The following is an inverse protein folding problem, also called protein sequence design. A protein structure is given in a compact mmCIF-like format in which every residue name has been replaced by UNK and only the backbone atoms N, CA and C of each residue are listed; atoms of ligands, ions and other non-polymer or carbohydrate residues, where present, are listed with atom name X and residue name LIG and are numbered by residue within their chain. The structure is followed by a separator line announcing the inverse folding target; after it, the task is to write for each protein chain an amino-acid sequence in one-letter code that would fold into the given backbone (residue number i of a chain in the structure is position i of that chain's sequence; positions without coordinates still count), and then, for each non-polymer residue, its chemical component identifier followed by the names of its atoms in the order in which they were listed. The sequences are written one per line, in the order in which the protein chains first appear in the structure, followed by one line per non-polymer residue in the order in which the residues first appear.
data_IF_536017989916
#
_entry.id   IF_536017989916
#
_cell.length_a   1.000
_cell.length_b   1.000
_cell.length_c   1.000
_cell.angle_alpha   90.00
_cell.angle_beta   90.00
_cell.angle_gamma   90.00
#
_symmetry.space_group_name_H-M   'P 1'
#
loop_
_entity.id
_entity.type
_entity.pdbx_description
1 polymer ?
#
# COMPACT_ATOMS: atom_id res chain seq x y z
N UNK A 1 1.08 -3.01 -14.17
CA UNK A 1 1.02 -3.42 -12.98
C UNK A 1 -0.58 -3.11 -11.71
N UNK A 2 -0.39 -4.20 -11.10
CA UNK A 2 -2.00 -3.35 -10.12
C UNK A 2 -1.29 -2.94 -8.86
N UNK A 3 -1.91 -1.73 -8.86
CA UNK A 3 -1.51 -0.76 -7.82
C UNK A 3 -2.48 -1.37 -6.57
N UNK A 4 -1.46 -2.53 -5.56
CA UNK A 4 -2.27 -2.89 -4.01
C UNK A 4 -1.91 -1.88 -3.16
N UNK A 5 -2.81 -1.97 -2.56
CA UNK A 5 -3.11 -0.96 -0.87
C UNK A 5 -3.46 -1.71 -0.12
N UNK A 6 -2.43 -2.11 0.88
CA UNK A 6 -2.32 -2.18 2.15
C UNK A 6 -3.36 -1.81 3.70
N UNK A 7 -3.60 -2.34 4.55
CA UNK A 7 -4.72 -1.35 5.11
C UNK A 7 -3.82 -1.10 6.39
N UNK A 8 -3.25 -0.17 7.05
CA UNK A 8 -2.30 0.58 8.08
C UNK A 8 -3.17 0.40 9.08
N UNK A 9 -3.93 1.34 8.93
CA UNK A 9 -4.79 2.22 10.37
C UNK A 9 -6.30 1.51 9.87
N UNK A 10 -7.24 1.05 10.48
CA UNK A 10 -8.58 1.29 10.58
C UNK A 10 -9.11 1.97 11.84
N UNK A 11 -10.31 2.75 11.38
CA UNK A 11 -10.77 3.10 12.67
C UNK A 11 -12.46 3.86 12.73
N UNK A 12 -12.67 3.39 13.99
CA UNK A 12 -14.55 3.50 13.36
C UNK A 12 -14.54 4.68 14.32
N UNK A 13 -15.95 5.51 13.81
CA UNK A 13 -15.83 6.56 14.30
C UNK A 13 -17.71 6.49 14.81
N UNK A 14 -17.78 7.66 15.69
CA UNK A 14 -19.23 7.65 15.75
C UNK A 14 -20.18 8.87 15.70
N UNK A 15 -20.43 9.05 13.85
CA UNK A 15 -20.62 10.14 13.39
C UNK A 15 -21.94 9.21 12.33
N UNK A 16 -23.00 10.16 12.23
CA UNK A 16 -24.35 9.61 11.39
C UNK A 16 -23.32 9.61 9.72
N UNK A 17 -24.01 8.91 9.41
CA UNK A 17 -24.02 8.41 8.05
C UNK A 17 -24.47 9.36 6.82
N UNK A 18 -23.76 9.77 6.10
CA UNK A 18 -25.03 10.56 5.33
C UNK A 18 -25.92 9.56 4.52
N UNK A 19 -25.69 8.36 4.34
CA UNK A 19 -26.31 7.58 3.36
C UNK A 19 -27.51 7.06 4.21
N UNK A 20 -27.70 6.44 5.59
CA UNK A 20 -28.27 5.67 6.29
C UNK A 20 -28.54 6.14 7.89
N UNK A 21 -27.73 7.31 8.06
CA UNK A 21 -28.33 8.38 9.31
C UNK A 21 -27.85 6.89 10.49
N UNK A 22 -27.08 6.03 10.68
CA UNK A 22 -26.74 5.28 11.90
C UNK A 22 -25.43 5.65 12.13
N UNK A 23 -25.71 6.25 13.45
CA UNK A 23 -24.35 6.41 14.28
C UNK A 23 -22.92 5.68 14.37
N UNK A 24 -22.85 4.42 14.06
CA UNK A 24 -22.14 3.31 14.50
C UNK A 24 -21.44 2.75 13.78
N UNK A 25 -21.76 2.81 12.29
CA UNK A 25 -21.56 2.54 11.09
C UNK A 25 -20.20 2.72 10.59
N UNK A 26 -19.90 4.04 10.77
CA UNK A 26 -18.61 4.39 10.50
C UNK A 26 -17.20 4.18 10.45
N UNK A 27 -16.28 3.61 9.38
CA UNK A 27 -14.77 3.56 9.53
C UNK A 27 -14.03 4.00 8.61
N UNK A 28 -12.63 4.62 9.09
CA UNK A 28 -12.06 5.36 8.16
C UNK A 28 -10.94 3.92 8.13
N UNK A 29 -10.57 3.90 7.15
CA UNK A 29 -9.15 3.04 6.76
C UNK A 29 -8.10 3.72 5.85
N UNK A 30 -7.00 3.72 6.48
CA UNK A 30 -5.69 4.28 5.86
C UNK A 30 -4.73 3.29 5.73
N UNK A 31 -4.54 3.64 4.29
CA UNK A 31 -3.56 2.40 3.29
C UNK A 31 -2.29 3.23 2.60
N UNK A 32 -1.59 2.15 2.43
CA UNK A 32 -0.59 2.40 2.13
C UNK A 32 -0.42 1.55 0.82
N UNK A 33 0.31 2.31 -0.45
CA UNK A 33 0.38 1.61 -1.39
C UNK A 33 1.96 0.35 -1.44
N UNK A 34 1.79 -0.81 -1.47
CA UNK A 34 2.43 -1.93 -1.65
C UNK A 34 3.03 -2.08 -2.99
N UNK A 35 3.50 -2.48 -3.68
CA UNK A 35 4.31 -3.00 -5.12
C UNK A 35 5.09 -3.81 -5.04
N UNK A 36 4.29 -4.96 -5.71
CA UNK A 36 5.17 -6.26 -5.63
C UNK A 36 4.93 -6.87 -6.78
N UNK A 37 5.92 -7.39 -7.57
CA UNK A 37 6.58 -8.27 -8.80
C UNK A 37 7.75 -9.78 -8.57
N UNK A 38 7.73 -10.27 -9.28
CA UNK A 38 8.04 -11.32 -9.30
C UNK A 38 9.29 -11.16 -8.74
N UNK A 39 10.34 -9.77 -8.88
CA UNK A 39 11.77 -9.69 -8.64
C UNK A 39 12.15 -8.77 -7.33
N UNK A 40 11.10 -7.88 -7.11
CA UNK A 40 11.10 -6.97 -5.64
C UNK A 40 9.63 -7.20 -4.87
N UNK A 41 9.38 -6.32 -3.85
CA UNK A 41 8.71 -5.51 -3.22
C UNK A 41 9.13 -4.61 -2.51
N UNK A 42 8.42 -3.35 -2.84
CA UNK A 42 8.70 -2.54 -1.85
C UNK A 42 7.22 -1.62 -1.22
N UNK A 43 7.19 -1.32 0.03
CA UNK A 43 6.68 -0.29 0.44
C UNK A 43 6.43 0.98 0.42
N UNK A 44 5.63 1.73 -0.52
CA UNK A 44 5.65 3.11 -0.98
C UNK A 44 5.34 4.15 0.22
N UNK A 45 5.44 5.58 -0.32
CA UNK A 45 5.46 6.70 0.80
C UNK A 45 3.94 7.11 0.37
N UNK A 46 3.33 6.50 -1.14
CA UNK A 46 1.84 6.99 -2.09
C UNK A 46 0.75 6.19 -0.20
N UNK A 47 -0.17 7.00 0.00
CA UNK A 47 -0.86 6.59 0.93
C UNK A 47 -2.44 7.03 0.46
N UNK A 48 -3.29 5.87 0.75
CA UNK A 48 -5.11 6.23 0.22
C UNK A 48 -5.73 5.93 1.49
N UNK A 49 -7.02 6.61 1.70
CA UNK A 49 -7.86 6.52 2.69
C UNK A 49 -9.41 6.10 2.34
N UNK A 50 -10.47 5.96 2.64
CA UNK A 50 -11.11 5.19 2.22
C UNK A 50 -12.60 5.42 3.51
N UNK A 51 -13.42 5.82 3.49
CA UNK A 51 -14.53 5.68 4.34
C UNK A 51 -15.16 4.99 3.76
N UNK A 52 -15.93 3.66 4.89
CA UNK A 52 -16.63 2.98 4.76
C UNK A 52 -17.79 2.51 5.91
N UNK A 53 -19.39 2.68 5.51
CA UNK A 53 -19.96 2.57 6.45
C UNK A 53 -20.17 0.74 6.54
N UNK A 54 -20.51 0.18 7.67
CA UNK A 54 -20.00 -1.00 7.52
C UNK A 54 -22.24 -1.76 8.21
N UNK A 55 -22.67 -0.66 8.27
CA UNK A 55 -24.34 -0.65 8.64
C UNK A 55 -24.79 -1.04 6.80
N UNK A 56 -24.71 0.48 6.18
CA UNK A 56 -25.42 0.48 4.73
C UNK A 56 -24.38 -0.36 3.94
N UNK A 57 -23.38 -1.09 3.92
CA UNK A 57 -22.34 -1.61 3.40
C UNK A 57 -21.85 -0.64 2.07
N UNK A 58 -21.12 0.76 2.03
CA UNK A 58 -21.31 1.25 1.20
C UNK A 58 -20.26 2.17 1.17
N UNK A 59 -19.11 2.53 0.62
CA UNK A 59 -18.18 3.60 0.63
C UNK A 59 -18.88 5.05 0.29
N UNK A 60 -18.35 5.65 1.23
CA UNK A 60 -18.55 7.36 1.27
C UNK A 60 -18.18 7.96 0.83
N UNK A 61 -18.14 8.51 -0.21
CA UNK A 61 -16.72 9.16 -1.25
C UNK A 61 -17.31 10.70 -0.61
N UNK A 62 -16.14 11.32 -0.52
CA UNK A 62 -15.53 13.28 0.22
C UNK A 62 -16.42 13.88 -0.36
N UNK A 63 -17.00 13.96 -1.34
CA UNK A 63 -18.20 14.54 -1.76
C UNK A 63 -19.43 14.72 -1.08
N UNK A 64 -19.75 13.61 -0.11
CA UNK A 64 -20.57 13.31 1.01
C UNK A 64 -20.35 13.55 2.07
N UNK A 65 -19.02 13.88 2.33
CA UNK A 65 -18.91 14.40 3.72
C UNK A 65 -19.21 15.48 4.44
N UNK A 66 -20.05 15.71 5.64
CA UNK A 66 -20.07 16.50 6.01
C UNK A 66 -18.82 16.65 7.49
N UNK A 67 -18.99 18.59 7.39
CA UNK A 67 -17.94 18.90 7.89
C UNK A 67 -17.62 18.79 9.62
N UNK A 68 -18.66 17.32 10.14
CA UNK A 68 -17.68 17.03 11.48
C UNK A 68 -16.97 15.97 10.83
N UNK A 69 -17.57 14.74 9.89
CA UNK A 69 -16.57 14.08 9.26
C UNK A 69 -15.47 14.23 8.91
N UNK A 70 -15.49 15.49 8.32
CA UNK A 70 -14.29 16.13 7.78
C UNK A 70 -13.39 16.58 8.93
N UNK A 71 -13.76 17.08 9.83
CA UNK A 71 -12.86 16.96 11.14
C UNK A 71 -12.45 16.07 11.87
N UNK A 72 -13.40 14.94 11.79
CA UNK A 72 -12.50 13.91 12.61
C UNK A 72 -11.28 13.13 11.65
N UNK A 73 -11.95 13.28 10.34
CA UNK A 73 -10.74 12.84 9.16
C UNK A 73 -9.76 13.50 9.68
N UNK A 74 -9.46 14.79 9.40
CA UNK A 74 -8.42 15.45 9.45
C UNK A 74 -7.66 15.31 11.26
N UNK A 75 -7.87 15.31 11.83
CA UNK A 75 -7.55 14.65 13.13
C UNK A 75 -6.80 13.37 13.15
N UNK A 76 -7.29 12.34 12.70
CA UNK A 76 -6.75 10.98 12.51
C UNK A 76 -5.62 10.49 11.32
N UNK A 77 -5.53 11.90 10.30
CA UNK A 77 -5.18 11.63 8.87
C UNK A 77 -3.95 12.10 9.86
N UNK A 78 -3.45 13.63 10.86
CA UNK A 78 -2.18 13.89 11.19
C UNK A 78 -2.05 12.95 12.49
N UNK A 79 -2.72 12.03 12.71
CA UNK A 79 -2.09 10.94 14.18
C UNK A 79 -1.71 9.53 12.77
N UNK A 80 -1.92 10.12 11.66
CA UNK A 80 -1.40 8.37 10.74
C UNK A 80 -0.35 8.92 10.33
N UNK A 81 0.96 7.86 10.86
CA UNK A 81 2.31 8.13 10.34
C UNK A 81 2.28 6.42 9.45
N UNK A 82 2.83 6.52 8.07
CA UNK A 82 2.73 5.66 7.12
C UNK A 82 3.92 5.24 7.89
N UNK A 83 4.12 3.32 7.21
CA UNK A 83 5.19 2.96 7.51
C UNK A 83 6.24 3.06 6.42
N UNK A 84 7.75 2.88 7.09
CA UNK A 84 8.43 3.52 6.31
C UNK A 84 9.07 2.75 5.32
N UNK A 85 8.70 3.78 4.24
CA UNK A 85 9.34 3.16 2.61
C UNK A 85 10.90 2.35 2.74
N UNK A 86 10.21 1.21 1.73
CA UNK A 86 11.22 0.24 2.13
C UNK A 86 11.28 -1.03 0.38
N UNK A 87 12.53 -0.92 0.28
CA UNK A 87 12.75 -1.37 -1.57
C UNK A 87 13.65 -3.14 -0.70
N UNK A 88 12.62 -4.46 -1.38
CA UNK A 88 13.45 -5.23 -1.19
C UNK A 88 13.34 -6.47 -2.13
N UNK A 89 14.58 -6.89 -2.48
CA UNK A 89 14.66 -7.73 -3.66
C UNK A 89 14.10 -9.26 -3.43
N UNK A 90 13.73 -9.58 -3.92
CA UNK A 90 12.99 -11.37 -3.80
C UNK A 90 14.43 -12.53 -3.85
N UNK A 91 14.04 -13.69 -3.95
CA UNK A 91 15.26 -14.73 -4.04
C UNK A 91 15.47 -14.77 -5.44
N UNK A 92 14.60 -14.90 -6.10
CA UNK A 92 14.26 -15.25 -7.81
C UNK A 92 15.05 -13.79 -8.27
N UNK A 93 15.23 -12.27 -7.65
CA UNK A 93 16.32 -11.88 -8.06
C UNK A 93 18.13 -12.00 -8.39
N UNK A 94 17.87 -12.40 -6.55
CA UNK A 94 19.09 -12.66 -6.59
C UNK A 94 20.11 -14.48 -7.18
N UNK A 95 18.51 -14.90 -7.40
CA UNK A 95 19.38 -15.82 -8.48
C UNK A 95 19.87 -15.76 -9.58
N UNK A 96 18.65 -14.62 -10.39
CA UNK A 96 18.65 -14.23 -11.74
C UNK A 96 20.10 -13.23 -11.84
N UNK A 97 20.53 -12.48 -10.62
CA UNK A 97 22.06 -11.96 -10.57
C UNK A 97 22.67 -13.22 -10.93
N UNK A 98 23.17 -14.15 -10.10
CA UNK A 98 23.78 -15.11 -9.46
C UNK A 98 23.79 -15.92 -10.81
N UNK A 99 23.17 -16.60 -11.44
CA UNK A 99 22.65 -16.87 -12.88
C UNK A 99 23.84 -15.85 -14.25
N UNK A 100 23.24 -14.79 -14.15
CA UNK A 100 24.01 -13.49 -14.91
C UNK A 100 25.53 -13.44 -14.82
N UNK A 101 26.11 -13.70 -13.36
CA UNK A 101 27.43 -13.20 -12.92
C UNK A 101 28.14 -14.46 -13.33
N UNK A 102 27.49 -15.89 -12.94
CA UNK A 102 27.91 -17.02 -13.65
C UNK A 102 28.59 -16.99 -15.05
N UNK A 103 27.62 -16.73 -15.93
CA UNK A 103 27.77 -16.84 -17.40
C UNK A 103 28.76 -15.59 -17.78
N UNK A 104 28.93 -14.54 -17.44
CA UNK A 104 30.10 -13.59 -17.58
C UNK A 104 31.42 -14.42 -17.25
N UNK A 105 31.51 -14.94 -16.04
CA UNK A 105 32.65 -15.40 -15.65
C UNK A 105 33.46 -16.63 -16.86
N UNK A 106 31.85 -18.03 -17.04
CA UNK A 106 32.16 -18.52 -18.02
C UNK A 106 32.62 -18.00 -19.40
N UNK A 107 32.21 -16.71 -19.53
CA UNK A 107 32.08 -16.51 -20.77
C UNK A 107 33.51 -16.01 -20.48
N UNK A 108 34.13 -15.39 -19.57
CA UNK A 108 35.37 -14.40 -19.87
C UNK A 108 36.84 -15.51 -19.79
N UNK A 109 36.14 -16.39 -19.12
CA UNK A 109 37.35 -17.77 -18.68
C UNK A 109 37.24 -18.10 -20.32
N UNK A 110 36.33 -18.39 -21.08
CA UNK A 110 36.65 -18.83 -21.88
C UNK A 110 37.15 -18.52 -23.11
N UNK A 111 37.29 -16.86 -23.06
CA UNK A 111 37.92 -16.01 -23.70
C UNK A 111 39.81 -16.10 -23.52
N UNK A 112 39.40 -15.97 -22.68
CA UNK A 112 41.22 -15.81 -22.17
C UNK A 112 41.86 -17.68 -22.48
N UNK A 113 41.06 -18.57 -21.93
CA UNK A 113 41.61 -19.85 -22.39
C UNK A 113 41.88 -20.33 -23.61
N UNK A 114 41.18 -19.70 -24.49
CA UNK A 114 41.43 -19.76 -26.12
C UNK A 114 42.18 -18.53 -26.77
N UNK A 115 42.93 -17.35 -25.70
CA UNK A 115 44.07 -16.44 -26.53
C UNK A 115 45.35 -16.91 -26.26
#
# INVERSE_FOLDING_TARGET
MDDRFITIKEVAINNNCPECYNTNGLHFTFKQKFVETSFYKSLTTETAHELFCKTCETTIYPVNWTDDIDRVFDYHKRAFVPKKASFKLKKSAWIGIGVLIGIIVVGIGATVFLS
#
